data_IF_661981501170
#
_entry.id   IF_661981501170
#
_cell.length_a   1.000
_cell.length_b   1.000
_cell.length_c   1.000
_cell.angle_alpha   90.00
_cell.angle_beta   90.00
_cell.angle_gamma   90.00
#
_symmetry.space_group_name_H-M   'P 1'
#
loop_
_entity.id
_entity.type
_entity.pdbx_description
1 polymer ?
#
# COMPACT_ATOMS: atom_id res chain seq x y z
N UNK A 1 -4.88 -38.98 -3.63
CA UNK A 1 -5.01 -39.60 -2.46
C UNK A 1 -4.16 -38.52 -1.74
N UNK A 2 -4.20 -37.49 -0.98
CA UNK A 2 -3.15 -36.71 -0.98
C UNK A 2 -2.80 -37.43 0.64
N UNK A 3 -1.34 -37.42 1.31
CA UNK A 3 -0.74 -38.12 2.12
C UNK A 3 -0.80 -37.55 3.70
N UNK A 4 -1.01 -38.10 4.54
CA UNK A 4 -0.95 -37.13 5.69
C UNK A 4 0.14 -36.49 6.05
N UNK A 5 1.45 -37.14 5.48
CA UNK A 5 1.94 -36.25 5.45
C UNK A 5 2.29 -35.08 4.79
N UNK A 6 1.46 -34.97 3.72
CA UNK A 6 1.22 -33.40 3.09
C UNK A 6 0.82 -32.67 3.95
N UNK A 7 -0.36 -33.30 4.29
CA UNK A 7 -1.23 -32.14 5.35
C UNK A 7 0.00 -31.60 6.42
N UNK A 8 0.69 -32.58 7.35
CA UNK A 8 1.49 -32.07 8.60
C UNK A 8 2.59 -31.17 7.64
N UNK A 9 3.29 -31.89 6.74
CA UNK A 9 4.47 -30.53 6.06
C UNK A 9 3.64 -28.92 6.35
N UNK A 10 1.73 -28.61 5.12
CA UNK A 10 1.87 -27.55 4.62
C UNK A 10 1.14 -27.33 6.48
N UNK A 11 0.73 -27.88 7.49
CA UNK A 11 0.88 -27.54 8.49
C UNK A 11 2.03 -26.68 9.47
N UNK A 12 3.14 -27.28 9.16
CA UNK A 12 4.24 -26.71 9.55
C UNK A 12 4.81 -25.29 8.79
N UNK A 13 4.47 -25.01 7.60
CA UNK A 13 5.04 -24.52 6.56
C UNK A 13 3.80 -23.02 6.96
N UNK A 14 2.46 -23.27 7.27
CA UNK A 14 1.73 -22.30 7.39
C UNK A 14 1.91 -21.22 8.96
N UNK A 15 2.78 -22.47 9.54
CA UNK A 15 3.10 -22.01 11.38
C UNK A 15 4.09 -21.20 10.98
N UNK A 16 5.14 -21.71 10.27
CA UNK A 16 6.56 -20.91 10.03
C UNK A 16 6.03 -19.54 9.43
N UNK A 17 5.25 -19.86 8.42
CA UNK A 17 4.78 -18.33 7.76
C UNK A 17 4.38 -17.57 8.71
N UNK A 18 3.03 -17.95 9.38
CA UNK A 18 2.56 -16.94 10.83
C UNK A 18 3.52 -16.35 11.69
N UNK A 19 4.26 -17.52 11.98
CA UNK A 19 5.45 -17.17 13.09
C UNK A 19 6.29 -15.41 12.53
N UNK A 20 7.09 -15.56 10.71
CA UNK A 20 7.52 -14.60 10.87
C UNK A 20 6.99 -13.66 10.39
N UNK A 21 5.32 -13.52 9.54
CA UNK A 21 5.16 -12.46 9.73
C UNK A 21 4.29 -11.76 10.67
N UNK A 22 3.96 -12.48 11.95
CA UNK A 22 4.10 -11.93 13.36
C UNK A 22 5.01 -11.10 13.49
N UNK A 23 6.50 -11.30 13.17
CA UNK A 23 7.35 -10.76 13.59
C UNK A 23 7.33 -9.47 13.04
N UNK A 24 7.47 -9.65 11.66
CA UNK A 24 7.45 -8.09 10.83
C UNK A 24 6.11 -7.29 11.68
N UNK A 25 5.33 -8.13 12.06
CA UNK A 25 3.54 -7.02 12.09
C UNK A 25 4.17 -6.75 13.60
N UNK A 26 4.75 -7.28 14.65
CA UNK A 26 5.38 -6.29 15.67
C UNK A 26 6.46 -5.28 15.69
N UNK A 27 6.87 -5.23 14.48
CA UNK A 27 8.40 -4.34 14.33
C UNK A 27 6.87 -2.88 13.83
N UNK A 28 6.40 -3.50 12.79
CA UNK A 28 5.48 -2.21 11.70
C UNK A 28 4.76 -2.09 13.32
N UNK A 29 4.09 -2.32 13.74
CA UNK A 29 3.27 -1.80 14.79
C UNK A 29 4.44 -0.90 16.23
N UNK A 30 5.76 -1.23 15.95
CA UNK A 30 6.95 -0.67 17.21
C UNK A 30 6.84 1.02 16.32
N UNK A 31 7.24 0.58 14.88
CA UNK A 31 7.42 1.90 14.28
C UNK A 31 6.48 2.76 14.31
N UNK A 32 4.98 2.13 14.22
CA UNK A 32 3.66 3.13 14.55
C UNK A 32 3.27 3.08 15.88
N UNK A 33 3.67 3.02 16.91
CA UNK A 33 3.58 3.54 18.15
C UNK A 33 4.58 4.69 18.41
N UNK A 34 6.03 4.25 18.03
CA UNK A 34 6.86 5.55 18.31
C UNK A 34 6.59 6.99 17.64
N UNK A 35 5.79 7.04 15.99
CA UNK A 35 5.89 7.74 15.49
C UNK A 35 4.63 8.34 16.03
N UNK A 36 4.13 7.86 16.12
CA UNK A 36 2.70 8.11 16.64
C UNK A 36 2.71 8.98 18.29
N UNK A 37 3.47 9.07 18.88
CA UNK A 37 3.74 9.51 20.08
C UNK A 37 5.11 10.70 19.90
N UNK A 38 5.36 10.89 18.45
CA UNK A 38 6.78 11.46 18.25
C UNK A 38 5.75 13.08 18.18
N UNK A 39 6.84 14.33 18.91
CA UNK A 39 5.89 15.59 18.94
C UNK A 39 6.21 15.94 17.97
N UNK A 40 7.15 15.27 16.71
CA UNK A 40 7.74 15.56 15.05
C UNK A 40 6.82 15.48 14.35
N UNK A 41 6.35 15.92 12.97
CA UNK A 41 5.89 15.69 11.76
C UNK A 41 6.96 15.04 10.83
N UNK A 42 8.01 15.96 11.12
CA UNK A 42 8.73 14.95 9.72
C UNK A 42 10.44 14.08 10.99
N UNK A 43 10.40 13.07 9.64
CA UNK A 43 11.30 12.40 10.28
C UNK A 43 12.71 12.59 10.49
N UNK A 44 13.82 12.57 11.29
CA UNK A 44 14.93 13.01 11.15
C UNK A 44 16.10 11.56 10.73
N UNK A 45 17.11 11.21 10.33
CA UNK A 45 17.95 10.19 10.28
C UNK A 45 18.13 9.51 10.83
N UNK A 46 18.53 10.21 12.41
CA UNK A 46 18.64 9.34 14.06
C UNK A 46 17.46 8.15 13.78
N UNK A 47 16.25 9.06 14.05
CA UNK A 47 14.73 8.27 14.00
C UNK A 47 14.59 7.32 13.13
N UNK A 48 14.65 7.67 11.59
CA UNK A 48 14.60 6.64 10.89
C UNK A 48 15.92 5.64 11.10
N UNK A 49 16.72 5.65 11.24
CA UNK A 49 18.06 4.26 12.05
C UNK A 49 17.29 3.62 13.32
N UNK A 50 17.05 4.26 13.70
CA UNK A 50 16.55 3.78 15.41
C UNK A 50 15.23 2.88 15.02
N UNK A 51 13.93 3.31 14.21
CA UNK A 51 12.99 2.75 13.71
C UNK A 51 13.22 1.59 12.55
N UNK A 52 14.66 1.34 12.60
CA UNK A 52 14.90 0.42 10.84
C UNK A 52 14.00 1.01 9.76
N UNK A 53 13.67 2.33 9.51
CA UNK A 53 13.04 2.62 8.14
C UNK A 53 14.22 2.73 7.38
N UNK A 54 14.40 2.75 5.69
CA UNK A 54 15.08 3.26 4.98
C UNK A 54 14.67 3.30 4.19
N UNK A 55 14.96 4.39 3.76
CA UNK A 55 14.88 5.39 2.17
C UNK A 55 15.79 5.66 1.06
N UNK A 56 15.02 5.31 -0.34
CA UNK A 56 15.87 5.63 -1.07
C UNK A 56 15.41 6.78 -2.64
N UNK A 57 16.18 7.14 -3.29
CA UNK A 57 15.08 7.91 -4.40
C UNK A 57 14.33 6.62 -5.60
N UNK A 58 13.03 7.45 -5.34
CA UNK A 58 12.53 6.28 -6.57
C UNK A 58 12.23 7.12 -7.97
N UNK A 59 12.92 6.88 -8.88
CA UNK A 59 12.88 7.53 -10.41
C UNK A 59 11.81 7.07 -11.19
N UNK A 60 10.74 8.54 -11.71
CA UNK A 60 9.50 7.93 -11.61
C UNK A 60 9.20 7.60 -13.70
N UNK A 61 10.46 8.29 -13.80
CA UNK A 61 10.83 8.66 -15.38
C UNK A 61 11.29 7.59 -15.93
N UNK A 62 12.53 7.17 -14.69
CA UNK A 62 12.95 6.22 -15.29
C UNK A 62 13.61 4.93 -14.33
N UNK A 63 12.59 4.15 -14.22
CA UNK A 63 12.50 3.46 -12.80
C UNK A 63 13.34 2.40 -13.00
N UNK A 64 14.28 2.06 -11.99
CA UNK A 64 15.33 0.88 -11.53
C UNK A 64 14.43 -0.01 -11.30
N UNK A 65 14.36 -0.96 -11.36
CA UNK A 65 13.78 -2.14 -11.25
C UNK A 65 14.83 -3.22 -10.74
N UNK A 66 14.77 -3.84 -9.68
CA UNK A 66 15.41 -4.59 -9.03
C UNK A 66 14.60 -5.62 -8.12
N UNK A 67 14.87 -6.78 -7.71
CA UNK A 67 14.81 -7.58 -7.08
C UNK A 67 13.75 -7.05 -5.41
N UNK A 68 13.78 -5.50 -5.40
CA UNK A 68 13.09 -5.26 -4.24
C UNK A 68 11.93 -4.43 -5.26
N UNK A 69 11.86 -4.65 -6.48
CA UNK A 69 10.49 -3.89 -7.41
C UNK A 69 9.48 -4.47 -7.46
N UNK A 70 7.89 -3.51 -6.86
CA UNK A 70 7.19 -4.52 -6.80
C UNK A 70 5.35 -3.51 -7.57
N UNK A 71 5.72 -2.56 -7.60
CA UNK A 71 5.32 -1.86 -9.01
C UNK A 71 6.43 -1.48 -9.77
N UNK A 72 5.15 -1.36 -11.00
CA UNK A 72 5.58 -0.55 -12.18
C UNK A 72 4.58 0.21 -12.61
N UNK A 73 5.27 1.46 -13.69
CA UNK A 73 3.84 2.15 -14.19
C UNK A 73 3.60 1.84 -15.53
N UNK A 74 2.16 1.84 -15.63
CA UNK A 74 1.36 1.29 -16.73
C UNK A 74 2.29 1.60 -18.28
N UNK A 75 2.98 1.64 -18.66
CA UNK A 75 3.32 1.58 -20.16
C UNK A 75 3.24 2.64 -21.09
N UNK A 76 3.68 3.89 -21.56
CA UNK A 76 3.21 4.88 -21.94
C UNK A 76 1.98 4.23 -23.59
N UNK A 77 2.36 3.07 -23.68
CA UNK A 77 2.06 2.74 -25.49
C UNK A 77 0.58 1.91 -25.11
N UNK A 78 0.30 1.68 -24.11
CA UNK A 78 -0.62 0.55 -22.76
C UNK A 78 -1.53 1.89 -22.50
N UNK A 79 -1.61 3.27 -22.46
CA UNK A 79 -2.13 4.23 -21.57
C UNK A 79 -3.27 4.75 -22.20
N UNK A 80 -4.94 4.39 -22.45
CA UNK A 80 -5.84 4.83 -22.88
C UNK A 80 -5.61 6.38 -23.55
N UNK A 81 -5.87 6.92 -24.31
CA UNK A 81 -6.15 8.09 -24.68
C UNK A 81 -6.92 9.23 -24.33
N UNK A 82 -6.57 9.93 -22.79
CA UNK A 82 -7.61 10.73 -22.24
C UNK A 82 -8.16 11.77 -22.97
N UNK A 83 -9.14 11.97 -23.35
CA UNK A 83 -9.61 13.10 -23.60
C UNK A 83 -9.93 14.39 -22.35
N UNK A 84 -8.47 15.03 -22.10
CA UNK A 84 -8.26 16.38 -21.37
C UNK A 84 -9.45 17.19 -21.47
N UNK A 85 -10.66 17.63 -22.00
CA UNK A 85 -10.97 18.19 -22.30
C UNK A 85 -12.68 17.53 -21.86
N UNK A 86 -13.25 16.78 -21.02
CA UNK A 86 -13.98 16.00 -20.66
C UNK A 86 -12.98 15.88 -18.59
N UNK A 87 -12.07 16.05 -18.50
CA UNK A 87 -11.40 15.91 -16.95
C UNK A 87 -11.83 17.36 -16.72
N UNK A 88 -12.70 16.74 -15.59
CA UNK A 88 -13.16 18.25 -14.46
C UNK A 88 -11.97 18.64 -13.98
N UNK A 89 -11.45 19.50 -14.20
CA UNK A 89 -10.43 20.23 -12.94
C UNK A 89 -11.10 21.42 -12.07
N UNK A 90 -10.93 20.84 -11.12
CA UNK A 90 -12.01 21.67 -9.61
C UNK A 90 -11.34 23.55 -10.03
N UNK A 91 -12.11 24.05 -9.97
CA UNK A 91 -11.63 25.55 -9.80
C UNK A 91 -11.04 25.82 -8.43
N UNK A 92 -10.69 26.18 -7.70
CA UNK A 92 -9.93 26.89 -7.09
C UNK A 92 -9.33 28.22 -6.23
N UNK A 93 -10.03 28.76 -5.18
CA UNK A 93 -9.57 30.14 -5.01
C UNK A 93 -7.64 29.71 -3.60
N UNK A 94 -6.78 30.29 -4.20
CA UNK A 94 -5.33 29.99 -3.13
C UNK A 94 -6.26 30.04 -1.60
N UNK A 95 -6.13 28.93 -0.61
CA UNK A 95 -6.32 28.62 0.23
C UNK A 95 -5.63 27.10 0.59
N UNK A 96 -4.92 27.05 1.60
CA UNK A 96 -4.05 25.64 2.42
C UNK A 96 -5.29 24.68 2.67
N UNK A 97 -6.58 24.07 2.81
CA UNK A 97 -7.23 23.65 2.96
C UNK A 97 -7.94 22.83 1.43
N UNK A 98 -8.10 23.73 0.17
CA UNK A 98 -8.58 23.33 -0.45
C UNK A 98 -7.70 22.43 -1.85
N UNK A 99 -6.81 23.00 -1.36
CA UNK A 99 -5.25 22.57 -2.47
C UNK A 99 -5.22 21.01 -2.58
N UNK A 100 -4.58 20.07 -1.86
CA UNK A 100 -4.85 19.03 -2.03
C UNK A 100 -5.74 18.53 -2.65
N UNK A 101 -7.01 18.81 -2.30
CA UNK A 101 -8.29 18.22 -2.68
C UNK A 101 -8.66 18.05 -4.28
N UNK A 102 -8.66 19.44 -4.95
CA UNK A 102 -8.36 19.75 -6.02
C UNK A 102 -7.53 18.75 -6.84
N UNK A 103 -6.18 18.47 -6.26
CA UNK A 103 -4.96 16.88 -6.77
C UNK A 103 -5.68 16.06 -6.78
N UNK A 104 -6.16 15.49 -5.43
CA UNK A 104 -7.22 14.35 -5.47
C UNK A 104 -8.27 14.42 -6.81
N UNK A 105 -9.07 15.32 -6.58
CA UNK A 105 -10.22 15.24 -7.24
C UNK A 105 -10.29 15.19 -8.31
N UNK A 106 -9.00 15.91 -9.01
CA UNK A 106 -8.62 15.81 -10.55
C UNK A 106 -8.00 14.27 -11.06
N UNK A 107 -6.88 13.58 -10.05
CA UNK A 107 -6.48 12.80 -10.45
C UNK A 107 -7.53 11.51 -10.16
N UNK A 108 -8.34 11.49 -9.39
CA UNK A 108 -9.64 10.48 -9.39
C UNK A 108 -10.58 10.33 -10.71
N UNK A 109 -10.75 11.51 -10.76
CA UNK A 109 -10.91 11.92 -12.21
C UNK A 109 -10.45 11.37 -13.64
N UNK A 110 -9.24 11.61 -13.65
CA UNK A 110 -8.41 10.68 -14.48
C UNK A 110 -8.05 9.28 -14.25
N UNK A 111 -8.09 8.55 -13.41
CA UNK A 111 -8.37 7.59 -13.09
C UNK A 111 -9.79 6.81 -13.46
N UNK A 112 -10.96 7.82 -13.38
CA UNK A 112 -12.24 7.10 -14.14
C UNK A 112 -12.01 6.87 -15.17
N UNK A 113 -11.63 8.12 -15.91
CA UNK A 113 -11.62 7.90 -17.19
C UNK A 113 -10.64 6.69 -17.81
N UNK A 114 -9.84 6.43 -17.12
CA UNK A 114 -9.10 5.15 -17.87
C UNK A 114 -9.85 4.13 -17.60
N UNK A 115 -10.45 3.98 -16.24
CA UNK A 115 -11.32 2.55 -15.85
C UNK A 115 -12.59 2.69 -17.02
N UNK A 116 -12.99 3.54 -17.47
CA UNK A 116 -14.06 3.60 -18.51
C UNK A 116 -13.82 3.55 -19.84
N UNK A 117 -12.51 3.36 -20.01
CA UNK A 117 -12.24 3.17 -21.47
C UNK A 117 -11.70 1.89 -21.55
N UNK A 118 -11.13 1.07 -20.44
CA UNK A 118 -10.88 -0.13 -20.37
C UNK A 118 -12.47 -1.26 -20.32
N UNK A 119 -13.32 -0.60 -19.64
CA UNK A 119 -14.21 -1.01 -19.22
C UNK A 119 -15.10 -1.05 -20.69
N UNK A 120 -14.83 -0.19 -21.26
CA UNK A 120 -15.34 -0.16 -23.38
C UNK A 120 -14.17 -1.26 -23.99
N UNK A 121 -13.30 -1.38 -23.63
CA UNK A 121 -12.54 -2.05 -24.44
C UNK A 121 -12.34 -3.84 -23.65
N UNK A 122 -13.07 -4.17 -22.63
CA UNK A 122 -13.17 -5.55 -22.40
C UNK A 122 -11.65 -5.76 -21.47
N UNK A 123 -10.88 -4.47 -21.35
CA UNK A 123 -9.57 -4.96 -20.91
C UNK A 123 -9.65 -5.34 -19.51
N UNK A 124 -9.04 -6.36 -18.94
CA UNK A 124 -8.64 -6.85 -17.65
C UNK A 124 -7.97 -6.14 -16.79
N UNK A 125 -8.64 -5.70 -15.25
CA UNK A 125 -8.24 -4.59 -14.55
C UNK A 125 -7.42 -5.34 -13.47
N UNK A 126 -6.43 -4.95 -13.54
CA UNK A 126 -5.22 -5.38 -12.05
C UNK A 126 -6.01 -4.89 -10.24
N UNK A 127 -6.47 -3.63 -10.83
CA UNK A 127 -6.99 -2.91 -9.41
C UNK A 127 -8.35 -3.49 -9.42
N UNK A 128 -8.91 -2.80 -8.62
CA UNK A 128 -9.98 -2.63 -7.79
C UNK A 128 -10.10 -1.48 -6.81
N UNK A 129 -11.03 -0.58 -7.15
CA UNK A 129 -11.43 0.31 -5.89
C UNK A 129 -12.41 0.41 -4.82
N UNK A 130 -11.78 -0.87 -3.83
CA UNK A 130 -12.09 -0.85 -2.66
C UNK A 130 -11.16 -0.57 -1.48
N UNK A 131 -11.69 -0.24 -0.19
CA UNK A 131 -11.01 -0.36 1.02
C UNK A 131 -10.04 -1.05 1.17
N UNK A 132 -8.66 -0.61 1.30
CA UNK A 132 -7.91 -1.80 1.55
C UNK A 132 -7.80 -2.35 3.19
N UNK A 133 -8.05 -1.17 3.95
CA UNK A 133 -7.77 -1.27 5.34
C UNK A 133 -9.57 -1.17 6.05
N UNK A 134 -9.95 -2.32 7.19
CA UNK A 134 -10.42 -2.36 7.61
C UNK A 134 -10.80 -2.59 9.07
N UNK A 135 -9.62 -2.29 9.30
CA UNK A 135 -9.17 -2.37 11.26
C UNK A 135 -10.33 -1.93 12.04
N UNK A 136 -10.70 -2.28 13.23
CA UNK A 136 -10.87 -1.85 14.07
C UNK A 136 -10.95 -1.56 15.16
N UNK A 137 -10.53 -0.56 16.13
CA UNK A 137 -10.88 0.98 15.89
C UNK A 137 -10.01 1.11 13.96
N UNK A 138 -10.44 2.27 13.56
CA UNK A 138 -9.35 2.43 12.14
C UNK A 138 -7.97 3.43 12.65
N UNK A 139 -6.84 2.92 12.95
CA UNK A 139 -6.14 3.69 13.63
C UNK A 139 -4.98 4.51 12.21
N UNK A 140 -5.56 4.09 11.42
CA UNK A 140 -4.19 4.19 10.39
C UNK A 140 -4.85 5.01 9.22
N UNK A 141 -6.01 5.58 9.35
CA UNK A 141 -6.71 6.29 8.29
C UNK A 141 -6.68 8.16 8.28
N UNK A 142 -6.20 8.61 9.43
CA UNK A 142 -5.81 10.00 9.76
C UNK A 142 -5.57 10.53 11.46
N UNK A 143 -4.98 11.83 11.16
CA UNK A 143 -4.58 12.55 12.42
C UNK A 143 -5.75 13.49 12.63
N UNK A 144 -6.64 13.97 13.67
CA UNK A 144 -7.08 15.16 13.46
C UNK A 144 -6.26 16.30 14.75
N UNK A 145 -6.47 17.93 13.94
CA UNK A 145 -5.71 18.87 14.82
C UNK A 145 -7.17 19.38 15.58
N UNK A 146 -6.70 19.96 16.71
CA UNK A 146 -7.58 21.17 17.18
C UNK A 146 -8.55 22.05 15.73
N UNK A 147 -7.59 22.91 15.14
CA UNK A 147 -7.78 23.63 14.38
C UNK A 147 -8.66 23.21 12.72
N UNK A 148 -8.20 21.85 12.33
CA UNK A 148 -8.87 21.34 10.98
C UNK A 148 -8.90 20.26 10.99
N UNK A 149 -10.27 19.86 10.59
CA UNK A 149 -10.31 18.48 10.99
C UNK A 149 -9.74 17.39 11.00
N UNK A 150 -8.64 17.26 10.05
CA UNK A 150 -7.71 16.28 9.95
C UNK A 150 -6.28 16.90 9.51
N UNK A 151 -5.00 16.75 9.83
CA UNK A 151 -3.23 17.03 9.76
C UNK A 151 -3.17 16.10 8.45
N UNK A 152 -3.30 14.58 8.26
CA UNK A 152 -3.82 13.94 7.30
C UNK A 152 -5.03 13.16 7.19
N UNK A 153 -5.38 12.88 5.90
CA UNK A 153 -6.29 11.38 5.94
C UNK A 153 -6.00 10.51 4.32
N UNK A 154 -6.16 9.64 4.69
CA UNK A 154 -6.38 8.17 3.21
C UNK A 154 -7.25 8.50 3.11
N UNK A 155 -7.42 8.41 1.08
CA UNK A 155 -8.51 8.14 0.53
C UNK A 155 -7.92 7.27 -0.83
N UNK A 156 -9.04 6.93 -1.50
CA UNK A 156 -8.73 6.03 -3.26
C UNK A 156 -8.44 4.83 -2.93
N UNK A 157 -8.29 4.34 -1.89
CA UNK A 157 -7.95 2.73 -1.87
C UNK A 157 -8.29 2.05 -3.02
N UNK A 158 -6.76 0.90 -3.37
CA UNK A 158 -7.41 0.18 -4.60
C UNK A 158 -6.66 -0.82 -4.37
N UNK A 159 -6.55 -2.28 -4.36
CA UNK A 159 -7.13 -3.45 -4.09
C UNK A 159 -6.74 -4.17 -5.13
N UNK A 160 -5.20 -4.87 -5.40
CA UNK A 160 -5.67 -5.74 -6.75
C UNK A 160 -6.40 -7.35 -6.80
N UNK A 161 -7.10 -7.35 -7.76
CA UNK A 161 -8.20 -8.19 -8.16
C UNK A 161 -8.02 -9.77 -8.01
N UNK A 162 -6.36 -10.09 -7.95
CA UNK A 162 -5.87 -11.42 -8.16
C UNK A 162 -5.47 -11.23 -6.37
N UNK A 163 -5.83 -12.53 -5.70
CA UNK A 163 -5.24 -12.97 -4.16
C UNK A 163 -4.14 -13.28 -4.19
N UNK A 164 -2.92 -13.29 -5.44
CA UNK A 164 -2.01 -14.10 -5.82
C UNK A 164 -0.93 -12.62 -5.44
N UNK A 165 -1.61 -11.22 -5.66
CA UNK A 165 -0.86 -10.28 -5.13
C UNK A 165 -1.50 -9.19 -4.00
N UNK A 166 -0.42 -9.25 -2.86
CA UNK A 166 -1.05 -8.67 -1.46
C UNK A 166 -0.51 -7.30 -1.69
N UNK A 167 -0.72 -6.66 -2.92
CA UNK A 167 -0.49 -5.32 -2.91
C UNK A 167 -1.58 -4.55 -2.91
N UNK A 168 -1.00 -3.29 -2.33
CA UNK A 168 -2.76 -1.89 -2.04
C UNK A 168 -1.86 -0.76 -2.24
N UNK A 169 -2.93 0.73 -3.02
CA UNK A 169 -2.87 1.30 -3.41
C UNK A 169 -3.29 2.26 -2.48
N UNK A 170 -3.17 3.86 -2.30
CA UNK A 170 -3.96 4.36 -1.22
C UNK A 170 -3.24 5.58 -1.71
N UNK A 171 -3.64 7.00 -1.24
CA UNK A 171 -3.77 7.74 -1.54
C UNK A 171 -3.91 8.99 0.01
N UNK A 172 -3.28 9.91 0.12
CA UNK A 172 -2.71 10.63 1.51
C UNK A 172 -3.25 11.96 0.77
N UNK A 173 -4.17 12.84 1.45
CA UNK A 173 -4.01 14.32 1.64
C UNK A 173 -3.54 15.05 2.98
N UNK A 174 -2.66 15.71 2.61
CA UNK A 174 -1.72 16.67 4.12
C UNK A 174 -2.35 17.80 3.77
N UNK A 175 -2.77 18.31 4.62
CA UNK A 175 -2.89 19.55 5.06
C UNK A 175 -1.46 20.31 5.69
N UNK A 176 -0.59 20.62 5.03
CA UNK A 176 0.90 20.75 5.40
C UNK A 176 1.86 21.23 4.30
N UNK A 177 3.04 22.12 4.66
CA UNK A 177 3.51 22.26 3.66
C UNK A 177 4.63 20.94 3.35
N UNK A 178 4.61 20.78 1.62
CA UNK A 178 5.41 19.73 0.87
C UNK A 178 6.78 19.84 1.77
N UNK A 179 7.93 19.00 2.16
CA UNK A 179 9.05 19.07 2.53
C UNK A 179 9.65 17.62 2.40
N UNK A 180 10.87 17.44 2.09
CA UNK A 180 11.70 16.79 1.43
C UNK A 180 11.61 15.45 2.32
N UNK A 181 11.75 15.64 3.70
CA UNK A 181 12.09 14.45 4.49
C UNK A 181 10.54 13.48 4.41
N UNK A 182 10.60 12.40 5.37
CA UNK A 182 9.37 11.45 4.87
C UNK A 182 8.41 12.37 6.28
N UNK A 183 7.58 12.01 6.56
CA UNK A 183 6.43 12.80 7.07
C UNK A 183 5.44 11.65 7.99
N UNK A 184 5.95 11.86 9.25
CA UNK A 184 4.37 10.98 10.00
C UNK A 184 3.42 10.43 9.15
N UNK A 185 2.15 11.38 8.58
CA UNK A 185 1.42 11.06 7.77
C UNK A 185 1.88 10.40 7.15
N UNK A 186 2.92 10.07 6.03
CA UNK A 186 3.08 9.35 5.14
C UNK A 186 3.74 7.72 5.54
N UNK A 187 3.85 7.53 7.09
CA UNK A 187 4.53 6.37 7.60
C UNK A 187 3.82 5.58 8.43
N UNK A 188 2.97 6.45 9.23
CA UNK A 188 1.82 5.54 10.19
C UNK A 188 0.77 4.93 8.72
N UNK A 189 -0.08 5.57 7.75
CA UNK A 189 -0.79 4.90 7.00
C UNK A 189 -0.31 3.43 6.18
N UNK A 190 1.48 3.46 6.13
CA UNK A 190 2.08 2.65 5.96
C UNK A 190 2.23 1.53 6.30
N UNK A 191 2.43 1.56 7.57
CA UNK A 191 3.14 0.78 9.06
C UNK A 191 1.34 0.40 9.33
N UNK A 192 0.37 0.83 9.23
CA UNK A 192 -0.92 0.30 9.78
C UNK A 192 -1.44 -0.21 8.55
N UNK A 193 -1.47 -0.12 7.11
CA UNK A 193 -2.15 -0.89 6.20
C UNK A 193 -1.01 -2.13 5.81
N UNK A 194 -0.04 -1.95 5.86
CA UNK A 194 0.80 -3.21 5.86
C UNK A 194 0.38 -4.11 7.16
N UNK A 195 0.41 -3.75 8.18
CA UNK A 195 0.38 -4.63 9.17
C UNK A 195 -0.99 -4.88 8.97
N UNK A 196 -2.07 -4.26 8.54
CA UNK A 196 -4.35 -5.13 8.30
C UNK A 196 -3.65 -6.17 6.71
N UNK A 197 -3.27 -6.02 5.98
CA UNK A 197 -2.72 -6.44 4.57
C UNK A 197 -2.42 -7.79 5.50
N UNK A 198 -0.94 -8.00 6.08
CA UNK A 198 -0.44 -9.23 6.70
C UNK A 198 -1.12 -10.00 7.90
N UNK A 199 -2.19 -9.87 8.08
CA UNK A 199 -3.11 -10.57 9.25
C UNK A 199 -4.36 -11.06 8.38
N UNK A 200 -4.53 -10.37 6.98
CA UNK A 200 -5.38 -11.14 6.48
C UNK A 200 -5.45 -12.72 6.28
N UNK A 201 -6.28 -13.70 6.31
CA UNK A 201 -6.25 -14.91 5.37
C UNK A 201 -6.14 -15.53 4.40
N UNK A 202 -6.74 -14.21 3.44
CA UNK A 202 -6.78 -14.47 1.71
C UNK A 202 -5.27 -13.97 1.68
N UNK A 203 -3.98 -13.47 2.05
CA UNK A 203 -3.00 -13.33 2.08
C UNK A 203 -2.06 -14.23 2.60
N UNK A 204 -2.17 -15.46 2.99
CA UNK A 204 -2.01 -16.16 4.12
C UNK A 204 -0.43 -16.67 3.33
N UNK A 205 -0.79 -17.22 1.97
CA UNK A 205 0.58 -17.56 0.98
C UNK A 205 1.45 -16.16 0.86
N UNK A 206 1.66 -15.16 1.54
CA UNK A 206 2.53 -14.15 1.15
C UNK A 206 3.66 -14.02 2.58
N UNK A 207 4.37 -13.16 2.55
CA UNK A 207 5.67 -12.80 3.29
C UNK A 207 5.53 -11.31 3.00
N UNK A 208 5.55 -10.64 1.97
CA UNK A 208 5.70 -9.32 1.77
C UNK A 208 4.25 -8.78 0.86
N UNK A 209 4.09 -7.56 1.67
CA UNK A 209 2.98 -7.10 1.19
C UNK A 209 3.26 -5.42 0.73
N UNK A 210 3.48 -4.87 -0.54
CA UNK A 210 4.09 -4.11 -0.87
C UNK A 210 2.83 -2.92 -0.98
N UNK A 211 3.27 -1.74 -0.74
CA UNK A 211 2.08 -0.52 -0.82
C UNK A 211 2.45 0.23 -1.47
N UNK A 212 2.24 0.86 -2.02
CA UNK A 212 1.90 1.92 -3.24
C UNK A 212 1.22 3.53 -2.68
N UNK A 213 1.65 4.57 -2.67
CA UNK A 213 1.15 5.93 -1.93
C UNK A 213 1.06 6.82 -2.81
N UNK A 214 0.25 7.69 -3.14
CA UNK A 214 0.06 8.93 -3.87
C UNK A 214 0.35 9.83 -2.50
N UNK A 215 1.38 10.74 -2.36
CA UNK A 215 1.39 11.94 -1.32
C UNK A 215 1.13 13.32 -1.61
N UNK A 216 -0.36 13.63 -1.09
CA UNK A 216 -0.56 15.03 -1.70
C UNK A 216 -0.58 16.07 -0.27
N UNK A 217 0.67 17.44 -0.94
CA UNK A 217 0.94 18.42 0.16
C UNK A 217 0.60 19.55 -1.17
N UNK A 218 -0.30 20.28 -0.44
CA UNK A 218 -1.33 22.03 -1.35
C UNK A 218 -0.80 21.17 -2.37
N UNK A 219 -0.85 21.85 -3.78
CA UNK A 219 -0.43 21.75 -4.67
C UNK A 219 0.85 20.76 -5.43
N UNK A 220 1.41 19.85 -4.47
CA UNK A 220 2.28 19.34 -5.13
C UNK A 220 1.89 17.78 -4.68
N UNK A 221 2.49 16.64 -5.00
CA UNK A 221 2.31 15.06 -4.87
C UNK A 221 3.73 14.42 -5.16
N UNK A 222 4.02 13.53 -4.34
CA UNK A 222 4.94 12.45 -4.94
C UNK A 222 4.46 11.01 -4.63
N UNK A 223 5.55 10.18 -5.11
CA UNK A 223 5.40 8.56 -5.18
C UNK A 223 5.86 7.92 -3.97
N UNK A 224 5.47 7.25 -3.21
CA UNK A 224 5.94 6.23 -2.19
C UNK A 224 5.97 5.09 -2.31
N UNK A 225 6.57 3.65 -2.71
CA UNK A 225 6.76 2.80 -2.81
C UNK A 225 7.18 2.29 -1.22
N UNK A 226 6.61 1.18 -0.68
CA UNK A 226 7.10 0.70 0.36
C UNK A 226 6.80 -0.75 0.15
N UNK A 227 7.92 -1.34 0.93
CA UNK A 227 7.76 -2.88 1.62
C UNK A 227 8.70 -3.31 3.08
N UNK A 228 8.96 -4.01 3.25
CA UNK A 228 9.04 -4.80 4.55
C UNK A 228 10.14 -6.05 4.35
N UNK A 229 11.10 -6.31 4.79
CA UNK A 229 12.29 -6.74 3.99
C UNK A 229 12.11 -8.26 5.83
N UNK A 230 11.62 -8.09 6.17
CA UNK A 230 11.75 -8.61 7.67
C UNK A 230 12.52 -8.24 9.14
N UNK A 231 13.78 -7.13 8.30
CA UNK A 231 14.32 -6.64 9.61
C UNK A 231 13.99 -4.92 9.10
N UNK A 232 13.73 -4.23 8.08
CA UNK A 232 13.70 -2.73 8.05
C UNK A 232 12.36 -2.79 7.45
N UNK A 233 11.83 -1.29 7.20
CA UNK A 233 10.60 -0.72 6.40
C UNK A 233 11.49 -0.28 5.04
N UNK A 234 11.65 -0.74 4.27
CA UNK A 234 11.94 0.09 3.07
C UNK A 234 10.99 0.75 2.30
N UNK A 235 11.14 2.21 1.78
CA UNK A 235 10.37 3.21 1.20
C UNK A 235 10.95 4.35 0.81
N UNK A 236 10.83 3.93 -0.67
CA UNK A 236 11.35 4.45 -2.03
C UNK A 236 10.29 5.60 -2.40
N UNK A 237 11.11 7.04 -2.57
CA UNK A 237 10.41 8.12 -2.64
C UNK A 237 10.80 9.09 -3.78
N UNK A 238 9.82 9.10 -4.36
CA UNK A 238 9.83 10.35 -5.84
C UNK A 238 10.20 11.82 -4.98
N UNK A 239 10.66 12.29 -6.12
CA UNK A 239 10.63 14.28 -6.04
C UNK A 239 9.32 14.24 -6.24
N UNK A 240 8.42 15.87 -5.25
CA UNK A 240 7.70 16.15 -6.05
C UNK A 240 7.41 16.70 -6.79
N UNK A 241 6.23 16.45 -7.87
CA UNK A 241 5.79 17.17 -9.13
C UNK A 241 4.94 18.19 -9.02
N UNK A 242 4.48 19.01 -9.33
CA UNK A 242 3.46 20.53 -8.70
C UNK A 242 2.97 19.87 -10.24
N UNK A 243 1.43 20.04 -9.38
CA UNK A 243 0.00 20.19 -9.76
C UNK A 243 -0.41 21.87 -9.89
N UNK A 244 -0.19 22.69 -9.91
CA UNK A 244 -0.42 23.87 -9.74
C UNK A 244 -1.24 24.52 -10.68
N UNK A 245 -0.95 24.41 -11.95
CA UNK A 245 -1.03 24.87 -13.40
C UNK A 245 -1.67 23.86 -13.83
N UNK A 246 -2.23 22.55 -13.21
CA UNK A 246 -3.39 21.49 -14.00
C UNK A 246 -2.69 20.61 -15.07
N UNK A 247 -1.09 20.27 -14.40
CA UNK A 247 -0.21 20.13 -15.48
C UNK A 247 -0.97 18.56 -16.07
N UNK A 248 -1.22 18.31 -17.15
CA UNK A 248 -2.08 16.91 -17.21
C UNK A 248 -0.63 15.94 -17.53
N UNK A 249 0.84 15.94 -18.22
CA UNK A 249 1.54 14.57 -18.36
C UNK A 249 2.00 14.23 -16.50
N UNK A 250 2.05 15.61 -15.63
CA UNK A 250 2.43 14.83 -14.34
C UNK A 250 0.82 14.33 -13.95
N UNK A 251 -0.02 14.50 -14.24
CA UNK A 251 -1.91 13.50 -13.40
C UNK A 251 -1.31 12.41 -14.84
N UNK A 252 -1.25 12.05 -15.79
CA UNK A 252 -0.91 11.17 -16.99
C UNK A 252 0.04 9.46 -15.85
N UNK A 253 1.45 10.56 -15.39
CA UNK A 253 2.42 9.95 -14.92
C UNK A 253 1.91 9.34 -13.78
N UNK A 254 1.18 9.79 -12.96
CA UNK A 254 0.68 9.18 -11.54
C UNK A 254 -0.24 8.33 -11.74
N UNK A 255 -1.20 8.87 -12.46
CA UNK A 255 -2.19 7.53 -12.90
C UNK A 255 -1.69 6.34 -14.01
N UNK A 256 -0.64 6.31 -14.46
CA UNK A 256 0.27 5.44 -15.30
C UNK A 256 0.54 4.50 -13.86
N UNK A 257 0.98 5.33 -13.01
CA UNK A 257 1.63 4.22 -11.46
C UNK A 257 0.66 3.42 -11.01
N UNK A 258 -0.41 4.29 -10.57
CA UNK A 258 -1.41 3.92 -9.65
C UNK A 258 -2.25 2.50 -10.23
N UNK A 259 -2.08 2.54 -12.23
CA UNK A 259 -2.97 1.80 -12.88
C UNK A 259 -1.79 0.47 -13.66
N UNK A 260 -0.37 0.83 -12.98
CA UNK A 260 0.21 -0.61 -13.83
C UNK A 260 0.54 -1.72 -13.46
N UNK A 261 0.63 -3.09 -13.54
CA UNK A 261 0.53 -3.96 -13.26
C UNK A 261 1.58 -4.37 -12.20
N UNK A 262 0.85 -5.37 -10.37
CA UNK A 262 1.70 -5.68 -9.95
C UNK A 262 2.81 -6.54 -10.12
N UNK A 263 3.84 -6.28 -9.33
CA UNK A 263 4.91 -7.24 -9.71
C UNK A 263 5.98 -7.24 -8.51
N UNK A 264 6.99 -8.17 -8.71
CA UNK A 264 7.57 -8.76 -7.34
C UNK A 264 7.69 -9.99 -6.89
N UNK A 265 8.42 -10.62 -6.05
CA UNK A 265 8.62 -11.46 -5.35
C UNK A 265 7.70 -11.66 -4.44
N UNK A 266 6.52 -12.06 -3.86
CA UNK A 266 5.90 -11.90 -2.33
C UNK A 266 5.53 -12.98 -1.69
N UNK A 267 5.71 -14.05 -2.23
CA UNK A 267 5.78 -15.32 -1.18
C UNK A 267 7.25 -15.95 -0.70
N UNK A 268 8.22 -14.96 -1.33
CA UNK A 268 9.26 -15.46 -0.73
C UNK A 268 9.14 -14.98 0.81
N UNK A 269 10.14 -16.88 1.41
CA UNK A 269 10.35 -15.88 3.13
C UNK A 269 10.78 -15.32 3.49
N UNK A 270 10.44 -14.64 4.49
CA UNK A 270 11.46 -13.45 5.01
C UNK A 270 13.15 -14.25 5.82
N UNK A 271 13.88 -13.27 5.57
CA UNK A 271 15.00 -14.12 6.27
C UNK A 271 15.26 -13.14 7.36
N UNK A 272 14.45 -13.72 8.21
CA UNK A 272 13.86 -13.38 9.94
C UNK A 272 13.12 -14.87 10.84
N UNK A 273 14.06 -14.36 12.27
CA UNK A 273 13.22 -15.46 13.10
C UNK A 273 12.14 -14.93 13.28
N UNK A 274 10.86 -16.14 13.38
CA UNK A 274 9.46 -16.09 13.46
C UNK A 274 9.76 -16.07 15.11
N UNK A 275 8.04 -15.32 15.26
CA UNK A 275 8.18 -15.12 17.23
C UNK A 275 7.17 -16.67 17.70
N UNK A 276 7.16 -16.79 18.50
CA UNK A 276 6.12 -18.17 18.89
C UNK A 276 4.56 -17.13 18.54
N UNK A 277 3.83 -18.70 17.83
CA UNK A 277 2.57 -18.67 17.27
C UNK A 277 1.88 -19.24 18.98
N UNK A 278 0.59 -18.35 19.16
CA UNK A 278 -0.36 -18.91 20.41
C UNK A 278 -1.09 -20.04 19.56
N UNK A 279 -1.16 -20.36 20.80
CA UNK A 279 -2.25 -21.78 20.63
C UNK A 279 -3.39 -21.83 20.42
N UNK A 280 -4.19 -20.56 20.00
CA UNK A 280 -5.57 -19.71 19.54
C UNK A 280 -5.59 -20.07 18.23
N UNK A 281 -4.50 -19.23 17.68
CA UNK A 281 -3.71 -19.28 16.13
C UNK A 281 -3.90 -20.93 15.61
N UNK A 282 -2.89 -21.50 16.61
CA UNK A 282 -2.55 -23.41 16.06
C UNK A 282 -3.67 -23.71 15.80
N UNK A 283 -4.80 -23.38 16.95
CA UNK A 283 -6.04 -24.20 16.65
C UNK A 283 -7.00 -23.62 15.11
N UNK A 284 -6.57 -22.27 15.55
CA UNK A 284 -7.59 -21.99 14.18
C UNK A 284 -7.06 -22.57 12.58
N UNK A 285 -5.52 -22.53 12.26
CA UNK A 285 -4.72 -23.53 11.67
C UNK A 285 -5.28 -24.87 11.22
N UNK A 286 -5.05 -25.25 12.41
CA UNK A 286 -5.88 -27.01 12.45
C UNK A 286 -7.13 -26.86 11.78
N UNK A 287 -8.10 -25.91 12.15
CA UNK A 287 -9.79 -26.14 11.43
C UNK A 287 -9.02 -25.71 10.05
N UNK A 288 -8.77 -24.97 9.42
CA UNK A 288 -9.38 -24.82 7.80
C UNK A 288 -8.21 -25.63 7.34
N UNK A 289 -6.86 -26.09 7.99
CA UNK A 289 -6.86 -27.51 7.51
C UNK A 289 -7.19 -28.53 7.59
N UNK A 290 -8.29 -28.96 8.68
CA UNK A 290 -9.30 -29.94 8.67
C UNK A 290 -10.01 -29.85 7.44
N UNK A 291 -10.49 -28.38 7.35
CA UNK A 291 -11.83 -27.98 6.34
C UNK A 291 -10.92 -28.19 4.78
N UNK A 292 -10.16 -28.20 4.49
CA UNK A 292 -8.96 -28.59 3.25
C UNK A 292 -8.60 -30.47 2.88
N UNK A 293 -8.37 -30.53 3.71
CA UNK A 293 -8.13 -32.22 4.14
C UNK A 293 -8.96 -33.55 3.94
N UNK A 294 -10.18 -32.87 4.86
CA UNK A 294 -11.11 -33.22 5.82
C UNK A 294 -12.22 -33.58 4.91
N UNK A 295 -12.68 -32.95 3.94
CA UNK A 295 -13.76 -32.87 2.49
C UNK A 295 -14.07 -34.18 1.66
N UNK A 296 -12.49 -34.77 1.99
CA UNK A 296 -12.99 -35.86 0.88
C UNK A 296 -13.55 -37.46 1.00
N UNK A 297 -14.72 -37.10 2.00
CA UNK A 297 -15.06 -38.65 2.88
C UNK A 297 -16.80 -38.66 2.48
N UNK A 298 -17.49 -37.83 1.87
CA UNK A 298 -18.76 -37.80 1.17
C UNK A 298 -19.52 -37.96 0.24
N UNK A 299 -19.27 -39.09 -0.28
CA UNK A 299 -19.93 -39.87 -1.46
C UNK A 299 -19.97 -41.32 -1.60
N UNK A 300 -21.06 -41.67 -1.15
CA UNK A 300 -21.28 -42.95 -1.22
C UNK A 300 -22.56 -43.23 -1.30
#
# INVERSE_FOLDING_TARGET
METPEMKQQTRMDLLNRISKVNAMCRHLMHIFHEIKHSERSSLTEANMKELRITHSHLDLDEPCYDDSTFYKPLPKSEFPKIDWSEVHFSEWVEHYSAEPRRVEDTLQTVCNELFFAWFNDDTKQHWVQRKCYHEKPSIGTGEYTPDVPYEWRTCGDMEATSLDHPHCIFRIIHYAVPEEPLRRGEILPIAAYMKWRAKQLDHIKHFTFPILVVSIFRSQARILQAHHDGKHLHIRKSKFYNFEENNTENYELFARWLSGAPCGATKTPLPIDGVPVNNRTIQKVDRVLEGVFGGGGGQQ
#
